data_IF_203006211885
#
_entry.id   IF_203006211885
#
_cell.length_a   1.000
_cell.length_b   1.000
_cell.length_c   1.000
_cell.angle_alpha   90.00
_cell.angle_beta   90.00
_cell.angle_gamma   90.00
#
_symmetry.space_group_name_H-M   'P 1'
#
loop_
_entity.id
_entity.type
_entity.pdbx_description
1 polymer ?
#
# COMPACT_ATOMS: atom_id res chain seq x y z
N UNK A 1 -1.13 -7.90 -2.09
CA UNK A 1 -1.67 -6.51 -2.19
C UNK A 1 -2.23 -7.20 -3.41
N UNK A 2 -1.22 -6.92 -4.54
CA UNK A 2 -1.58 -7.25 -5.74
C UNK A 2 -2.98 -8.33 -6.20
N UNK A 3 -2.95 -9.54 -6.12
CA UNK A 3 -4.08 -10.22 -5.84
C UNK A 3 -5.28 -9.81 -5.61
N UNK A 4 -5.40 -9.21 -4.55
CA UNK A 4 -6.91 -8.22 -4.36
C UNK A 4 -7.22 -7.02 -5.11
N UNK A 5 -6.52 -6.31 -5.87
CA UNK A 5 -6.47 -5.68 -7.08
C UNK A 5 -7.17 -6.18 -8.27
N UNK A 6 -6.55 -6.94 -8.71
CA UNK A 6 -6.66 -8.48 -9.56
C UNK A 6 -8.60 -8.47 -9.80
N UNK A 7 -8.25 -9.40 -8.83
CA UNK A 7 -9.62 -9.64 -7.75
C UNK A 7 -10.50 -8.94 -8.14
N UNK A 8 -10.95 -7.44 -7.41
CA UNK A 8 -11.30 -6.55 -6.88
C UNK A 8 -11.42 -5.30 -7.86
N UNK A 9 -11.66 -5.14 -9.08
CA UNK A 9 -10.76 -3.85 -9.56
C UNK A 9 -11.61 -3.19 -9.67
N UNK A 10 -12.90 -2.74 -8.73
CA UNK A 10 -13.69 -1.75 -8.33
C UNK A 10 -13.51 -1.16 -7.02
N UNK A 11 -12.59 -2.14 -6.03
CA UNK A 11 -12.23 -1.87 -5.04
C UNK A 11 -11.51 -0.68 -4.46
N UNK A 12 -10.62 -0.08 -5.69
CA UNK A 12 -9.16 1.07 -5.26
C UNK A 12 -10.49 1.80 -5.48
N UNK A 13 -11.36 2.03 -6.58
CA UNK A 13 -12.37 3.43 -6.65
C UNK A 13 -13.46 3.69 -5.90
N UNK A 14 -13.66 2.35 -4.84
CA UNK A 14 -14.72 2.26 -3.94
C UNK A 14 -14.01 3.01 -2.64
N UNK A 15 -12.58 2.68 -2.01
CA UNK A 15 -12.17 3.45 -0.52
C UNK A 15 -11.71 4.82 -1.50
N UNK A 16 -11.95 5.13 -2.43
CA UNK A 16 -11.19 6.32 -2.90
C UNK A 16 -12.57 7.41 -2.79
N UNK A 17 -13.98 6.81 -2.99
CA UNK A 17 -14.74 7.29 -3.28
C UNK A 17 -15.68 8.50 -2.29
N UNK A 18 -16.15 8.94 -2.28
CA UNK A 18 -17.07 9.77 -1.12
C UNK A 18 -18.37 8.75 -0.59
N UNK A 19 -18.76 7.97 -1.71
CA UNK A 19 -19.56 7.00 -0.61
C UNK A 19 -18.81 6.65 0.51
N UNK A 20 -17.68 5.93 0.39
CA UNK A 20 -16.59 5.61 1.57
C UNK A 20 -16.68 7.01 2.68
N UNK A 21 -16.27 7.70 2.52
CA UNK A 21 -15.82 8.63 3.21
C UNK A 21 -16.97 9.76 4.04
N UNK A 22 -18.20 9.79 3.37
CA UNK A 22 -19.56 10.39 3.44
C UNK A 22 -20.73 9.48 4.09
N UNK A 23 -20.57 8.72 3.05
CA UNK A 23 -21.84 8.28 3.33
C UNK A 23 -22.16 6.89 4.65
N UNK A 24 -20.55 6.13 4.24
CA UNK A 24 -20.91 5.19 4.76
C UNK A 24 -19.94 4.64 6.08
N UNK A 25 -20.40 5.55 7.37
CA UNK A 25 -19.20 5.67 8.44
C UNK A 25 -18.58 4.43 9.06
N UNK A 26 -19.56 3.12 8.94
CA UNK A 26 -19.35 1.69 9.55
C UNK A 26 -18.26 1.08 8.60
N UNK A 27 -18.42 1.62 6.93
CA UNK A 27 -17.14 1.09 6.05
C UNK A 27 -15.92 1.75 5.89
N UNK A 28 -15.68 2.88 6.60
CA UNK A 28 -14.81 3.97 6.81
C UNK A 28 -14.59 3.15 8.29
N UNK A 29 -14.77 2.78 9.00
CA UNK A 29 -14.39 2.83 10.43
C UNK A 29 -13.74 1.29 10.14
N UNK A 30 -14.03 0.17 9.45
CA UNK A 30 -13.48 -1.35 9.09
C UNK A 30 -12.32 -0.74 8.52
N UNK A 31 -12.28 0.21 7.14
CA UNK A 31 -10.84 0.55 5.79
C UNK A 31 -10.28 1.03 7.36
N UNK A 32 -10.05 1.93 7.77
CA UNK A 32 -9.39 2.47 8.90
C UNK A 32 -9.04 1.50 9.83
N UNK A 33 -9.09 0.44 10.74
CA UNK A 33 -8.83 -0.58 11.33
C UNK A 33 -7.84 -1.62 10.74
N UNK A 34 -8.74 -1.83 9.59
CA UNK A 34 -7.88 -2.18 8.22
C UNK A 34 -6.49 -2.01 8.01
N UNK A 35 -6.43 -0.65 7.78
CA UNK A 35 -5.08 0.07 7.59
C UNK A 35 -4.40 0.47 8.38
N UNK A 36 -4.71 0.70 9.67
CA UNK A 36 -4.01 0.51 11.36
C UNK A 36 -3.35 -0.87 11.55
N UNK A 37 -4.15 -1.45 11.68
CA UNK A 37 -3.58 -2.97 11.65
C UNK A 37 -2.35 -3.32 10.83
N UNK A 38 -2.84 -3.03 9.30
CA UNK A 38 -1.77 -3.08 8.05
C UNK A 38 -0.14 -2.67 8.74
N UNK A 39 -0.53 -0.85 8.98
CA UNK A 39 0.28 -0.14 9.37
C UNK A 39 1.66 -1.10 9.84
N UNK A 40 0.67 -1.38 11.71
CA UNK A 40 1.62 -1.86 12.80
C UNK A 40 2.59 -3.19 12.26
N UNK A 41 1.82 -4.05 11.57
CA UNK A 41 2.41 -5.34 11.09
C UNK A 41 3.70 -5.02 10.40
N UNK A 42 3.50 -3.80 9.30
CA UNK A 42 4.84 -3.67 8.53
C UNK A 42 5.75 -2.89 9.14
N UNK A 43 5.16 -1.36 9.71
CA UNK A 43 6.04 -0.86 10.50
C UNK A 43 7.02 -2.06 11.79
N UNK A 44 5.89 -2.99 12.08
CA UNK A 44 7.08 -3.98 12.85
C UNK A 44 8.43 -4.66 12.08
N UNK A 45 8.01 -5.29 10.56
CA UNK A 45 9.28 -5.50 10.29
C UNK A 45 10.33 -4.79 10.14
N UNK A 46 9.88 -3.16 9.79
CA UNK A 46 10.98 -2.39 9.14
C UNK A 46 11.49 -1.91 10.18
N UNK A 47 11.20 -1.68 11.69
CA UNK A 47 11.30 -1.81 12.77
C UNK A 47 12.97 -2.79 13.30
N UNK A 48 12.34 -4.10 12.75
CA UNK A 48 13.56 -5.09 13.25
C UNK A 48 14.42 -5.04 12.45
N UNK A 49 14.01 -5.08 10.53
CA UNK A 49 14.97 -4.41 9.94
C UNK A 49 16.15 -3.38 10.22
N UNK A 50 15.47 -2.34 10.86
CA UNK A 50 16.50 -1.09 11.36
C UNK A 50 17.41 -1.61 12.65
N UNK A 51 16.64 -2.71 13.71
CA UNK A 51 17.72 -2.94 14.36
C UNK A 51 18.90 -3.17 14.45
N UNK A 52 18.59 -4.31 13.29
CA UNK A 52 19.57 -4.94 12.47
C UNK A 52 20.67 -4.44 11.49
N UNK A 53 20.49 -2.99 11.04
CA UNK A 53 20.94 -2.27 10.51
C UNK A 53 20.56 -2.63 8.89
N UNK A 54 19.86 -3.18 8.35
CA UNK A 54 19.62 -3.58 7.03
C UNK A 54 18.42 -2.96 6.44
N UNK A 55 17.62 -1.61 7.14
CA UNK A 55 17.16 -0.98 6.96
C UNK A 55 17.61 0.51 7.21
N UNK A 56 17.35 1.39 6.34
CA UNK A 56 17.76 2.61 6.96
C UNK A 56 16.77 3.10 8.44
N UNK A 57 17.67 3.71 9.34
CA UNK A 57 17.12 4.47 10.55
C UNK A 57 17.26 5.66 11.00
N UNK A 58 17.32 6.46 9.70
CA UNK A 58 16.94 8.07 9.36
C UNK A 58 15.57 8.75 9.20
N UNK A 59 14.92 7.67 8.85
CA UNK A 59 12.93 7.70 8.12
C UNK A 59 12.61 6.81 9.38
N UNK A 60 11.56 7.50 9.61
CA UNK A 60 10.61 6.59 10.69
C UNK A 60 9.82 5.68 10.20
N UNK A 61 10.00 4.26 11.08
CA UNK A 61 9.13 2.71 10.23
C UNK A 61 7.79 3.28 9.88
N UNK A 62 7.18 4.26 10.72
CA UNK A 62 5.93 4.37 9.67
C UNK A 62 5.64 4.97 8.60
N UNK A 63 6.56 6.15 8.63
CA UNK A 63 6.98 7.07 6.89
C UNK A 63 6.98 6.11 5.58
N UNK A 64 7.87 5.07 6.45
CA UNK A 64 8.73 4.06 5.05
C UNK A 64 7.72 3.01 4.64
N UNK A 65 6.34 2.95 5.78
CA UNK A 65 4.85 2.44 5.57
C UNK A 65 4.25 3.08 4.51
N UNK A 66 3.85 4.39 5.06
CA UNK A 66 3.17 4.82 3.58
C UNK A 66 4.22 4.95 2.53
N UNK A 67 5.07 5.13 2.50
CA UNK A 67 5.63 5.01 1.13
C UNK A 67 5.37 4.04 0.22
N UNK A 68 5.37 2.56 1.37
CA UNK A 68 5.23 0.90 0.61
C UNK A 68 3.88 1.46 0.24
N UNK A 69 2.78 1.82 0.95
CA UNK A 69 1.39 1.80 0.43
C UNK A 69 0.91 2.31 -0.83
N UNK A 70 1.84 3.46 -1.26
CA UNK A 70 1.97 4.45 -2.05
C UNK A 70 2.16 3.85 -3.34
N UNK A 71 2.79 2.33 -3.12
CA UNK A 71 3.11 1.32 -4.70
C UNK A 71 2.32 0.83 -4.91
N UNK A 72 1.41 0.14 -4.22
CA UNK A 72 0.17 -0.07 -4.69
C UNK A 72 -1.14 0.24 -4.80
N UNK A 73 -1.29 1.69 -3.86
CA UNK A 73 -2.15 2.93 -4.79
C UNK A 73 -2.24 3.11 -6.27
N UNK A 74 -0.80 3.48 -6.36
CA UNK A 74 -0.70 3.91 -7.70
C UNK A 74 -1.35 2.89 -8.88
N UNK A 75 -0.76 1.64 -8.53
CA UNK A 75 -1.08 0.11 -9.60
C UNK A 75 -2.27 0.50 -9.84
N UNK A 76 -3.15 0.27 -7.98
CA UNK A 76 -4.58 0.04 -8.27
C UNK A 76 -5.36 1.11 -9.04
N UNK A 77 -4.98 2.61 -8.90
CA UNK A 77 -5.80 3.62 -9.49
C UNK A 77 -5.72 3.06 -11.16
N UNK A 78 -5.09 3.05 -11.63
CA UNK A 78 -4.15 2.61 -12.74
C UNK A 78 -5.08 1.64 -13.39
N UNK A 79 -5.22 0.47 -12.97
CA UNK A 79 -5.70 -1.08 -13.00
C UNK A 79 -7.47 -1.07 -12.91
N UNK A 80 -7.90 -0.02 -12.66
CA UNK A 80 -9.00 -0.33 -11.58
C UNK A 80 -10.11 0.37 -12.47
N UNK A 81 -10.06 1.18 -13.75
CA UNK A 81 -10.87 1.76 -14.35
C UNK A 81 -10.89 0.70 -15.92
N UNK A 82 -10.01 0.24 -16.78
CA UNK A 82 -9.65 -0.41 -17.80
C UNK A 82 -9.17 -1.67 -17.74
N UNK A 83 -8.42 -1.98 -16.78
CA UNK A 83 -7.74 -3.19 -16.70
C UNK A 83 -6.48 -3.33 -17.71
N UNK A 84 -6.25 -1.95 -18.45
CA UNK A 84 -5.06 -1.96 -19.84
C UNK A 84 -4.07 -1.11 -19.66
N UNK A 85 -4.72 -0.03 -18.50
CA UNK A 85 -3.16 0.88 -18.51
C UNK A 85 -2.42 0.81 -18.03
N UNK A 86 -2.18 -0.45 -17.49
CA UNK A 86 -0.82 -1.18 -17.23
C UNK A 86 -0.62 -2.66 -16.85
N UNK A 87 0.17 -3.24 -16.96
CA UNK A 87 0.05 -4.83 -15.90
C UNK A 87 0.32 -4.45 -14.64
N UNK A 88 -0.50 -4.91 -13.97
CA UNK A 88 -0.14 -5.07 -11.81
C UNK A 88 0.93 -5.82 -11.55
N UNK A 89 0.89 -6.60 -12.09
CA UNK A 89 2.35 -7.61 -11.94
C UNK A 89 3.46 -7.24 -12.28
N UNK A 90 3.57 -6.93 -13.04
CA UNK A 90 4.87 -5.91 -13.76
C UNK A 90 5.58 -4.93 -13.05
N UNK A 91 4.04 -3.96 -12.74
CA UNK A 91 4.85 -2.73 -12.20
C UNK A 91 4.74 -3.10 -10.72
N UNK A 92 4.30 -4.00 -10.40
CA UNK A 92 4.30 -4.15 -8.97
C UNK A 92 6.05 -4.96 -8.85
N UNK A 93 6.55 -5.77 -9.63
CA UNK A 93 8.05 -6.21 -9.37
C UNK A 93 8.88 -4.62 -9.55
N UNK A 94 9.04 -4.03 -10.49
CA UNK A 94 9.19 -2.54 -10.99
C UNK A 94 9.34 -1.75 -9.51
N UNK A 95 7.86 -1.56 -8.95
CA UNK A 95 7.96 -1.12 -7.77
C UNK A 95 8.92 -1.40 -6.37
N UNK A 96 8.54 -3.15 -6.70
CA UNK A 96 9.37 -3.81 -5.41
C UNK A 96 10.45 -3.24 -5.35
N UNK A 97 11.34 -3.68 -6.39
CA UNK A 97 12.93 -3.27 -6.75
C UNK A 97 13.34 -1.91 -6.44
N UNK A 98 12.83 -1.23 -6.57
CA UNK A 98 13.27 0.57 -6.41
C UNK A 98 12.91 0.62 -5.09
N UNK A 99 11.76 0.24 -4.26
CA UNK A 99 11.96 0.42 -2.84
C UNK A 99 12.62 -0.33 -1.74
N UNK A 100 13.56 -1.47 -2.25
CA UNK A 100 13.75 -2.09 -1.68
C UNK A 100 15.23 -1.57 -1.82
N UNK A 101 16.10 -1.24 -2.92
CA UNK A 101 16.94 -0.24 -2.79
C UNK A 101 17.04 1.10 -2.33
N UNK A 102 16.12 1.71 -1.99
CA UNK A 102 15.72 3.03 -1.84
C UNK A 102 15.81 3.18 -0.03
N UNK A 103 15.28 1.80 0.61
CA UNK A 103 15.21 1.43 2.15
C UNK A 103 16.24 0.85 2.53
N UNK A 104 16.91 0.24 2.12
CA UNK A 104 18.41 -0.83 2.56
C UNK A 104 19.70 0.55 2.96
N UNK A 105 20.55 -0.40 3.48
CA UNK A 105 21.56 0.77 3.99
C UNK A 105 22.59 0.57 3.06
#
# INVERSE_FOLDING_TARGET
>A
HISVVQRYRALPTLVLSDALWVAEPKLRERLQDSHRWQQDQVAEIIRQGQAVGEIRSDIQADQIFVQFLGLFLTIAILYSRTGAMIDPQVQAEASWKMFVQAVAV
#
